data_IF_640215682568
#
_entry.id   IF_640215682568
#
_cell.length_a   1.000
_cell.length_b   1.000
_cell.length_c   1.000
_cell.angle_alpha   90.00
_cell.angle_beta   90.00
_cell.angle_gamma   90.00
#
_symmetry.space_group_name_H-M   'P 1'
#
loop_
_entity.id
_entity.type
_entity.pdbx_description
1 polymer ?
#
# COMPACT_ATOMS: atom_id res chain seq x y z
N UNK A 1 8.35 26.92 39.75
CA UNK A 1 7.20 26.95 40.28
C UNK A 1 6.14 26.72 39.67
N UNK A 2 5.57 25.41 39.36
CA UNK A 2 4.35 24.61 38.69
C UNK A 2 3.17 25.61 39.09
N UNK A 3 2.48 26.83 38.47
CA UNK A 3 1.73 27.32 38.59
C UNK A 3 0.22 27.26 39.17
N UNK A 4 -0.21 25.30 38.85
CA UNK A 4 -1.13 24.70 39.17
C UNK A 4 -1.98 24.71 38.55
N UNK A 5 -2.05 25.77 37.18
CA UNK A 5 -3.58 25.85 36.73
C UNK A 5 -3.68 24.85 35.56
N UNK A 6 -4.06 23.26 36.47
CA UNK A 6 -4.00 22.17 35.65
C UNK A 6 -5.07 22.36 34.34
N UNK A 7 -6.02 23.22 34.40
CA UNK A 7 -7.13 23.93 33.53
C UNK A 7 -6.83 24.34 32.59
N UNK A 8 -5.47 25.35 32.54
CA UNK A 8 -5.21 25.84 31.41
C UNK A 8 -4.32 25.08 30.27
N UNK A 9 -3.52 24.34 31.33
CA UNK A 9 -2.83 23.57 30.98
C UNK A 9 -3.25 22.32 29.64
N UNK A 10 -4.59 21.67 30.05
CA UNK A 10 -5.42 21.34 29.34
C UNK A 10 -6.06 21.82 28.12
N UNK A 11 -6.55 22.85 28.72
CA UNK A 11 -6.74 23.75 27.24
C UNK A 11 -5.74 23.97 26.54
N UNK A 12 -4.37 24.37 26.45
CA UNK A 12 -3.39 24.63 25.65
C UNK A 12 -3.15 23.62 25.04
N UNK A 13 -3.28 22.13 25.87
CA UNK A 13 -2.84 21.08 24.84
C UNK A 13 -3.79 20.51 24.27
N UNK A 14 -4.99 20.83 24.07
CA UNK A 14 -6.06 19.95 23.07
C UNK A 14 -6.47 20.97 22.30
N UNK A 15 -5.73 22.61 22.22
CA UNK A 15 -6.11 22.95 21.10
C UNK A 15 -4.41 23.26 20.04
N UNK A 16 -3.28 22.46 20.77
CA UNK A 16 -2.04 22.51 20.01
C UNK A 16 -2.04 22.51 18.64
N UNK A 17 -1.56 23.07 17.78
CA UNK A 17 -1.58 23.22 16.74
C UNK A 17 -0.53 21.86 15.59
N UNK A 18 -1.48 20.67 15.04
CA UNK A 18 -0.71 19.92 14.35
C UNK A 18 -0.07 20.64 13.35
N UNK A 19 1.12 20.16 13.19
CA UNK A 19 1.67 20.27 12.04
C UNK A 19 1.36 19.18 11.07
N UNK A 20 1.44 19.78 9.56
CA UNK A 20 1.07 18.82 8.41
C UNK A 20 2.03 18.62 7.18
N UNK A 21 2.31 17.81 7.06
CA UNK A 21 3.17 17.46 5.67
C UNK A 21 3.16 17.54 4.11
N UNK A 22 1.17 18.35 4.08
CA UNK A 22 0.02 18.19 3.08
C UNK A 22 1.15 18.68 2.01
N UNK A 23 1.87 20.43 2.34
CA UNK A 23 2.39 21.19 1.12
C UNK A 23 3.94 20.86 0.66
N UNK A 24 4.79 20.10 1.78
CA UNK A 24 5.84 19.59 1.21
C UNK A 24 5.82 18.28 0.26
N UNK A 25 4.90 17.33 0.51
CA UNK A 25 4.37 16.61 -0.91
C UNK A 25 4.19 17.67 -2.14
N UNK A 26 3.34 18.35 -2.28
CA UNK A 26 2.66 19.05 -3.24
C UNK A 26 4.02 19.56 -3.84
N UNK A 27 4.65 20.33 -3.13
CA UNK A 27 5.78 20.88 -3.75
C UNK A 27 6.99 20.54 -4.08
N UNK A 28 7.40 19.06 -3.50
CA UNK A 28 8.17 17.73 -3.94
C UNK A 28 7.89 17.21 -5.24
N UNK A 29 6.76 17.13 -5.24
CA UNK A 29 5.78 16.50 -6.59
C UNK A 29 5.11 17.00 -6.90
N UNK A 30 4.91 17.99 -8.11
CA UNK A 30 3.91 19.16 -8.44
C UNK A 30 3.35 17.93 -9.50
N UNK A 31 3.60 16.93 -9.94
CA UNK A 31 2.94 15.93 -10.97
C UNK A 31 2.22 14.02 -10.08
N UNK A 32 1.20 14.05 -10.21
CA UNK A 32 1.13 12.66 -10.09
C UNK A 32 2.42 11.43 -10.63
N UNK A 33 2.84 11.32 -11.72
CA UNK A 33 3.72 10.38 -12.13
C UNK A 33 5.20 10.98 -11.51
N UNK A 34 5.28 12.12 -10.83
CA UNK A 34 6.45 12.56 -10.45
C UNK A 34 6.72 11.57 -8.67
N UNK A 35 5.47 11.39 -8.02
CA UNK A 35 4.71 11.02 -7.10
C UNK A 35 4.89 9.55 -6.88
N UNK A 36 4.63 9.05 -8.32
CA UNK A 36 4.86 7.48 -8.27
C UNK A 36 6.50 6.97 -8.52
N UNK A 37 7.35 7.66 -9.24
CA UNK A 37 8.39 7.38 -9.44
C UNK A 37 9.19 7.42 -8.03
N UNK A 38 8.86 7.88 -6.92
CA UNK A 38 10.04 7.85 -5.81
C UNK A 38 8.66 6.97 -4.98
N UNK A 39 7.57 6.10 -5.14
CA UNK A 39 6.61 5.44 -4.77
C UNK A 39 7.12 4.02 -4.31
N UNK A 40 8.26 3.23 -4.97
CA UNK A 40 9.01 2.31 -4.49
C UNK A 40 9.58 2.16 -2.81
N UNK A 41 10.27 3.57 -2.90
CA UNK A 41 10.76 3.51 -1.02
C UNK A 41 9.94 3.92 -0.41
N UNK A 42 8.85 4.51 -0.50
CA UNK A 42 7.85 4.89 0.03
C UNK A 42 6.86 3.06 0.50
N UNK A 43 6.60 2.38 -0.46
CA UNK A 43 6.16 1.03 -0.52
C UNK A 43 6.57 -0.16 0.56
N UNK A 44 8.24 -0.13 0.06
CA UNK A 44 8.80 -0.97 0.97
C UNK A 44 9.12 -0.51 2.54
N UNK A 45 9.02 0.53 3.00
CA UNK A 45 9.12 1.07 4.31
C UNK A 45 8.11 1.28 4.76
N UNK A 46 6.92 1.47 4.55
CA UNK A 46 5.81 1.22 4.96
C UNK A 46 5.00 -0.06 5.49
N UNK A 47 5.69 -1.05 3.96
CA UNK A 47 5.04 -2.78 3.99
C UNK A 47 5.86 -3.22 5.43
N UNK A 48 7.48 -2.60 5.44
CA UNK A 48 8.06 -3.29 6.77
C UNK A 48 7.81 -2.73 7.82
N UNK A 49 7.28 -1.58 8.24
CA UNK A 49 6.69 -1.19 9.27
C UNK A 49 5.55 -2.00 10.17
N UNK A 50 4.59 -2.37 9.34
CA UNK A 50 3.53 -2.88 8.73
C UNK A 50 3.74 -4.36 9.36
N UNK A 51 4.66 -5.17 9.19
CA UNK A 51 5.27 -6.30 9.61
C UNK A 51 6.51 -6.41 10.93
N UNK A 52 6.75 -5.43 11.71
CA UNK A 52 7.72 -4.61 12.83
C UNK A 52 6.62 -4.95 14.03
N UNK A 53 7.39 -5.37 14.96
CA UNK A 53 6.58 -5.60 16.18
C UNK A 53 6.26 -4.32 16.72
N UNK A 54 5.60 -3.83 17.32
CA UNK A 54 5.12 -2.73 18.22
C UNK A 54 6.30 -2.33 19.83
N UNK A 55 7.25 -1.83 19.33
CA UNK A 55 8.23 -1.98 19.80
C UNK A 55 7.50 -0.35 21.13
N UNK A 56 8.73 -0.42 21.79
CA UNK A 56 8.59 0.98 22.88
C UNK A 56 8.91 2.26 22.62
N UNK A 57 9.54 2.55 21.13
CA UNK A 57 9.85 3.43 20.22
C UNK A 57 8.59 3.83 19.53
N UNK A 58 8.05 2.94 19.09
CA UNK A 58 7.34 2.74 17.80
C UNK A 58 5.86 3.05 18.33
N UNK A 59 4.99 4.06 17.88
CA UNK A 59 3.58 4.21 18.21
C UNK A 59 2.55 3.18 17.51
N UNK A 60 1.74 2.77 18.57
CA UNK A 60 0.87 1.35 17.76
C UNK A 60 -0.11 2.10 16.93
N UNK A 61 -0.65 3.33 16.89
CA UNK A 61 -1.33 3.87 15.96
C UNK A 61 -0.84 4.50 14.38
N UNK A 62 0.63 4.24 14.22
CA UNK A 62 1.20 4.45 13.75
C UNK A 62 1.60 3.03 12.67
N UNK A 63 1.43 2.39 13.31
CA UNK A 63 1.72 0.49 12.66
C UNK A 63 0.18 0.07 12.04
N UNK A 64 -0.60 0.43 12.79
CA UNK A 64 -1.90 0.33 12.41
C UNK A 64 -2.44 1.15 11.22
N UNK A 65 -2.12 2.13 11.11
CA UNK A 65 -2.21 3.19 9.89
C UNK A 65 -1.16 2.87 8.87
N UNK A 66 0.25 2.25 8.93
CA UNK A 66 0.98 1.71 7.40
C UNK A 66 0.32 0.41 7.11
N UNK A 67 -0.41 -0.49 8.06
CA UNK A 67 -0.70 -1.59 7.76
C UNK A 67 -2.36 -1.11 6.88
N UNK A 68 -3.03 -0.17 7.37
CA UNK A 68 -4.02 -0.19 6.57
C UNK A 68 -3.59 0.72 5.12
N UNK A 69 -2.75 1.17 4.67
CA UNK A 69 -2.40 2.18 4.24
C UNK A 69 -1.56 1.36 2.81
N UNK A 70 -1.39 0.06 3.54
CA UNK A 70 -0.39 -0.64 2.79
C UNK A 70 -1.67 -1.72 2.11
N UNK A 71 -2.47 -2.14 3.15
CA UNK A 71 -4.16 -2.76 2.34
C UNK A 71 -4.78 -2.20 1.14
N UNK A 72 -4.81 -1.06 1.63
CA UNK A 72 -5.48 -0.13 0.41
C UNK A 72 -5.03 0.20 -1.05
N UNK A 73 -3.24 -0.18 -1.11
CA UNK A 73 -2.52 0.19 -2.03
C UNK A 73 -2.83 -1.13 -2.77
N UNK A 74 -2.63 -2.35 -2.13
CA UNK A 74 -2.91 -3.25 -2.65
C UNK A 74 -4.31 -3.61 -3.04
N UNK A 75 -5.35 -3.33 -2.81
CA UNK A 75 -6.61 -3.24 -3.46
C UNK A 75 -6.81 -2.90 -4.58
N UNK A 76 -6.07 -1.51 -4.60
CA UNK A 76 -6.61 -0.85 -5.86
C UNK A 76 -5.51 -1.56 -7.07
N UNK A 77 -4.52 -2.21 -6.78
CA UNK A 77 -3.39 -2.92 -7.67
C UNK A 77 -3.93 -3.95 -8.33
N UNK A 78 -4.86 -5.11 -7.13
CA UNK A 78 -5.39 -5.82 -7.40
C UNK A 78 -6.46 -6.03 -8.47
N UNK A 79 -6.94 -4.65 -8.01
CA UNK A 79 -8.31 -4.07 -8.96
C UNK A 79 -8.17 -3.75 -10.45
N UNK A 80 -7.38 -3.14 -10.54
CA UNK A 80 -6.79 -3.39 -11.57
C UNK A 80 -6.19 -3.94 -12.71
N UNK A 81 -5.76 -4.69 -12.09
CA UNK A 81 -4.95 -6.39 -12.68
C UNK A 81 -2.98 -5.14 -13.34
N UNK A 82 -2.63 -4.30 -12.69
CA UNK A 82 -1.45 -3.60 -13.14
C UNK A 82 -0.29 -4.31 -12.59
N UNK A 83 -0.51 -5.51 -12.31
CA UNK A 83 1.09 -6.41 -11.65
C UNK A 83 1.74 -6.95 -13.59
N UNK A 84 2.57 -6.88 -13.23
CA UNK A 84 3.13 -7.39 -14.73
C UNK A 84 4.27 -9.02 -13.76
N UNK A 85 5.11 -8.47 -12.82
CA UNK A 85 6.02 -9.88 -12.19
C UNK A 85 5.22 -10.04 -10.64
N UNK A 86 5.86 -10.86 -10.14
CA UNK A 86 5.85 -11.51 -8.77
C UNK A 86 7.07 -12.38 -8.68
N UNK A 87 8.22 -12.26 -7.18
CA UNK A 87 8.68 -12.96 -7.26
C UNK A 87 9.01 -13.64 -5.64
N UNK A 88 9.21 -14.58 -5.14
CA UNK A 88 9.21 -14.69 -4.12
C UNK A 88 10.44 -15.42 -3.59
N UNK A 89 11.02 -14.98 -2.61
CA UNK A 89 12.54 -14.84 -1.84
C UNK A 89 12.53 -15.39 -0.22
N UNK A 90 13.84 -15.29 -0.02
CA UNK A 90 14.35 -15.23 1.43
C UNK A 90 13.34 -14.29 1.95
N UNK A 91 13.86 -13.03 1.97
CA UNK A 91 13.53 -11.76 2.14
C UNK A 91 11.90 -11.33 2.50
N UNK A 92 11.47 -12.38 1.36
CA UNK A 92 9.42 -11.42 0.84
C UNK A 92 9.47 -11.38 -0.28
N UNK A 93 8.22 -10.89 -0.92
CA UNK A 93 7.58 -11.33 -2.10
C UNK A 93 7.74 -9.21 -2.86
N UNK A 94 8.44 -9.93 -4.33
CA UNK A 94 8.71 -8.76 -5.13
C UNK A 94 7.99 -8.80 -5.87
N UNK A 95 7.07 -7.52 -5.60
CA UNK A 95 5.81 -6.95 -6.79
C UNK A 95 6.53 -6.19 -7.64
N UNK A 96 6.51 -6.41 -8.60
CA UNK A 96 6.20 -5.49 -10.33
C UNK A 96 5.06 -4.85 -10.88
N UNK A 97 5.02 -3.67 -10.73
CA UNK A 97 3.73 -3.45 -11.23
C UNK A 97 3.43 -2.55 -12.23
N UNK A 98 2.81 -1.79 -13.40
CA UNK A 98 2.88 -0.90 -14.12
C UNK A 98 1.43 0.07 -13.95
N UNK A 99 2.02 1.37 -13.23
CA UNK A 99 0.97 2.40 -12.57
C UNK A 99 1.12 3.67 -13.80
N UNK A 100 -0.01 3.79 -14.06
CA UNK A 100 -0.19 4.97 -15.37
C UNK A 100 1.63 5.32 -16.15
N UNK A 101 2.05 4.08 -16.92
CA UNK A 101 3.24 3.92 -17.41
C UNK A 101 4.44 3.87 -16.88
N UNK A 102 4.06 3.95 -15.28
CA UNK A 102 5.73 4.03 -14.40
C UNK A 102 5.53 2.56 -14.11
N UNK A 103 6.62 2.03 -13.91
CA UNK A 103 6.92 0.54 -13.34
C UNK A 103 7.40 1.08 -12.32
N UNK A 104 6.77 0.32 -11.43
CA UNK A 104 6.81 0.10 -9.69
C UNK A 104 7.45 -1.31 -9.29
N UNK A 105 8.49 -1.41 -8.23
CA UNK A 105 9.40 -2.34 -7.81
C UNK A 105 9.47 -2.34 -6.30
N UNK A 106 8.14 -3.11 -5.28
CA UNK A 106 8.57 -2.92 -3.73
C UNK A 106 8.86 -4.26 -3.26
N UNK A 107 9.07 -4.39 -2.34
CA UNK A 107 9.22 -5.57 -1.30
C UNK A 107 7.97 -5.82 -0.33
N UNK A 108 7.50 -6.88 -0.33
CA UNK A 108 6.60 -7.05 0.69
C UNK A 108 7.14 -7.72 1.84
N UNK A 109 7.57 -7.91 2.70
CA UNK A 109 8.46 -8.25 3.88
C UNK A 109 7.57 -9.71 3.90
N UNK A 110 7.82 -10.72 4.57
CA UNK A 110 7.18 -12.05 5.54
C UNK A 110 6.24 -11.79 6.91
N UNK A 111 5.47 -12.02 7.08
CA UNK A 111 4.44 -11.54 8.17
C UNK A 111 5.35 -12.67 9.00
N UNK A 112 6.89 -12.73 9.48
CA UNK A 112 7.16 -13.37 10.73
C UNK A 112 7.74 -12.14 11.36
N UNK A 113 8.03 -12.86 12.71
CA UNK A 113 8.36 -12.10 13.57
C UNK A 113 9.84 -11.35 13.16
N UNK A 114 10.00 -10.26 13.14
CA UNK A 114 11.22 -9.76 12.85
C UNK A 114 11.83 -9.01 14.40
N UNK A 115 12.97 -9.35 14.33
CA UNK A 115 13.52 -9.27 15.33
C UNK A 115 14.20 -7.48 15.31
N UNK A 116 13.95 -6.47 15.72
CA UNK A 116 14.41 -4.99 15.60
C UNK A 116 16.09 -5.03 15.92
N UNK A 117 17.33 -4.97 15.23
CA UNK A 117 18.41 -5.49 15.21
C UNK A 117 19.00 -4.05 16.13
N UNK A 118 19.69 -4.05 16.95
CA UNK A 118 19.91 -2.34 17.84
C UNK A 118 20.78 -1.68 17.28
N UNK A 119 21.24 -1.71 16.19
CA UNK A 119 22.36 -0.92 15.96
C UNK A 119 21.00 -0.20 14.45
N UNK A 120 20.32 -0.13 14.43
CA UNK A 120 19.14 0.45 13.15
C UNK A 120 18.20 1.48 14.11
N UNK A 121 18.75 3.07 13.81
CA UNK A 121 17.88 4.20 14.33
C UNK A 121 16.48 4.56 14.08
N UNK A 122 15.39 3.84 14.79
CA UNK A 122 14.44 4.25 14.50
C UNK A 122 13.39 5.09 14.58
N UNK A 123 14.32 6.17 15.06
CA UNK A 123 13.71 7.40 14.91
C UNK A 123 14.04 8.28 14.03
N UNK A 124 14.97 8.12 13.08
CA UNK A 124 15.74 8.60 11.76
C UNK A 124 14.37 8.15 10.76
N UNK A 125 14.01 6.62 11.03
CA UNK A 125 13.03 5.99 10.17
C UNK A 125 12.13 6.31 10.49
N UNK A 126 11.42 6.64 11.74
CA UNK A 126 9.93 7.25 11.96
C UNK A 126 9.81 8.76 10.89
N UNK A 127 10.85 9.55 11.24
CA UNK A 127 10.49 10.85 10.33
C UNK A 127 10.58 10.84 8.95
N UNK A 128 11.09 9.70 8.21
CA UNK A 128 10.87 9.27 6.68
C UNK A 128 9.68 8.76 6.72
N UNK A 129 9.41 7.95 7.62
CA UNK A 129 7.83 6.70 7.65
C UNK A 129 6.70 7.90 7.49
N UNK A 130 6.71 8.86 8.22
CA UNK A 130 5.87 10.28 8.70
C UNK A 130 5.58 10.70 6.81
N UNK A 131 6.65 11.27 6.20
CA UNK A 131 6.39 11.80 4.79
C UNK A 131 5.92 11.02 3.87
N UNK A 132 6.36 9.56 4.11
CA UNK A 132 5.83 8.23 3.36
C UNK A 132 4.31 7.90 3.31
N UNK A 133 4.03 7.91 4.48
CA UNK A 133 2.31 8.04 5.30
C UNK A 133 1.41 8.68 4.12
N UNK A 134 1.96 10.11 4.18
CA UNK A 134 1.37 11.33 3.86
C UNK A 134 0.98 10.85 2.45
N UNK A 135 2.58 10.79 1.91
CA UNK A 135 2.52 10.63 -0.19
C UNK A 135 1.92 9.31 -0.23
N UNK A 136 1.69 8.12 0.43
CA UNK A 136 1.00 7.21 -0.01
C UNK A 136 -0.24 7.73 0.52
N UNK A 137 -0.71 8.15 1.03
CA UNK A 137 -2.40 8.73 1.11
C UNK A 137 -2.71 9.64 0.10
N UNK A 138 -1.78 10.43 -0.61
CA UNK A 138 -1.76 11.39 -1.92
C UNK A 138 -2.40 10.45 -2.89
N UNK A 139 -1.23 9.39 -2.89
CA UNK A 139 -1.46 8.38 -3.86
C UNK A 139 -2.61 7.49 -3.94
N UNK A 140 -2.70 7.13 -3.11
CA UNK A 140 -4.17 6.42 -2.83
C UNK A 140 -5.42 7.00 -2.82
N UNK A 141 -5.65 7.84 -2.56
CA UNK A 141 -6.33 8.99 -3.07
C UNK A 141 -7.12 9.11 -4.25
N UNK A 142 -5.26 9.94 -4.66
CA UNK A 142 -5.63 9.26 -6.36
C UNK A 142 -5.52 8.54 -7.36
N UNK A 143 -5.38 7.32 -7.10
CA UNK A 143 -6.09 6.25 -7.78
C UNK A 143 -7.09 5.75 -6.99
N UNK A 144 -7.86 5.64 -6.52
CA UNK A 144 -9.12 5.32 -6.01
C UNK A 144 -9.75 6.25 -6.61
N UNK A 145 -10.12 8.01 -6.56
CA UNK A 145 -10.52 8.70 -7.59
C UNK A 145 -10.46 8.23 -9.21
N UNK A 146 -9.37 8.02 -9.63
CA UNK A 146 -9.40 8.22 -11.07
C UNK A 146 -10.21 6.55 -11.66
N UNK A 147 -10.32 5.78 -10.66
CA UNK A 147 -11.09 4.83 -10.82
C UNK A 147 -12.57 4.76 -10.14
N UNK A 148 -13.23 5.53 -10.15
CA UNK A 148 -14.63 6.24 -9.32
C UNK A 148 -14.77 4.96 -8.17
N UNK A 149 -13.43 4.75 -7.30
CA UNK A 149 -13.86 4.04 -6.03
C UNK A 149 -13.85 5.60 -4.58
N UNK A 150 -14.46 5.29 -3.74
CA UNK A 150 -14.93 5.69 -2.12
C UNK A 150 -13.24 5.79 -1.85
N UNK A 151 -13.02 6.82 -1.14
CA UNK A 151 -11.89 7.11 -0.57
C UNK A 151 -12.18 7.55 0.92
N UNK A 152 -11.75 7.60 1.82
CA UNK A 152 -11.21 5.95 2.65
C UNK A 152 -12.19 5.01 2.27
N UNK A 153 -11.86 3.67 1.69
CA UNK A 153 -12.25 2.86 1.71
C UNK A 153 -12.93 2.23 3.17
N UNK A 154 -14.37 1.94 2.90
CA UNK A 154 -14.98 1.30 4.02
C UNK A 154 -14.87 0.39 5.55
N UNK A 155 -14.51 0.86 6.54
CA UNK A 155 -13.71 -0.74 7.02
C UNK A 155 -14.58 -1.76 7.05
N UNK A 156 -13.80 -3.05 7.29
CA UNK A 156 -14.50 -3.79 7.39
C UNK A 156 -15.32 -4.09 7.78
N UNK A 157 -16.75 -5.01 7.64
CA UNK A 157 -17.20 -5.37 9.11
C UNK A 157 -17.15 -6.46 9.65
N UNK A 158 -17.00 -6.55 10.94
CA UNK A 158 -16.29 -7.77 11.91
C UNK A 158 -16.75 -9.14 11.61
N UNK A 159 -17.90 -9.57 10.83
CA UNK A 159 -18.20 -10.55 10.13
C UNK A 159 -17.72 -11.18 9.60
N UNK A 160 -16.53 -11.48 9.22
CA UNK A 160 -15.64 -11.73 8.14
C UNK A 160 -14.78 -13.18 8.61
N UNK A 161 -15.60 -13.99 8.16
CA UNK A 161 -14.87 -15.48 7.94
C UNK A 161 -13.36 -15.60 7.77
N UNK A 162 -12.49 -16.28 8.53
CA UNK A 162 -10.75 -16.23 8.03
C UNK A 162 -10.43 -16.78 6.61
N UNK A 163 -11.55 -17.60 6.24
CA UNK A 163 -10.82 -18.36 4.57
C UNK A 163 -10.72 -17.87 3.39
N UNK A 164 -9.53 -17.40 2.90
CA UNK A 164 -9.44 -17.28 1.68
C UNK A 164 -9.88 -16.52 0.84
N UNK A 165 -10.45 -14.68 1.46
CA UNK A 165 -10.39 -13.83 0.25
C UNK A 165 -9.86 -12.58 1.23
N UNK A 166 -8.96 -12.08 0.17
CA UNK A 166 -8.60 -10.65 0.84
C UNK A 166 -9.70 -9.55 1.10
N UNK A 167 -10.07 -9.65 2.29
CA UNK A 167 -11.38 -8.55 2.57
C UNK A 167 -11.84 -7.48 1.72
N UNK A 168 -10.39 -6.56 1.45
CA UNK A 168 -10.67 -5.70 0.27
C UNK A 168 -11.16 -5.87 -0.82
N UNK A 169 -10.75 -6.97 -1.13
CA UNK A 169 -11.29 -7.39 -2.95
C UNK A 169 -12.83 -7.57 -2.66
N UNK A 170 -13.35 -7.65 -2.13
CA UNK A 170 -15.04 -7.57 -1.38
C UNK A 170 -15.42 -6.68 -1.05
N UNK A 171 -14.69 -5.74 -0.67
CA UNK A 171 -14.91 -4.38 -0.19
C UNK A 171 -14.85 -3.63 -2.02
N UNK A 172 -13.94 -3.57 -2.72
CA UNK A 172 -13.64 -3.11 -3.35
C UNK A 172 -15.01 -3.28 -4.61
N UNK A 173 -15.15 -4.70 -4.72
CA UNK A 173 -16.54 -5.40 -5.22
C UNK A 173 -17.51 -5.01 -4.73
N UNK A 174 -18.05 -4.82 -4.06
CA UNK A 174 -19.37 -3.86 -3.19
C UNK A 174 -19.30 -2.66 -3.31
N UNK A 175 -17.92 -1.71 -3.81
CA UNK A 175 -18.26 -0.22 -3.93
C UNK A 175 -18.43 0.03 -5.32
N UNK A 176 -18.29 -1.04 -5.97
CA UNK A 176 -18.57 -1.06 -7.75
C UNK A 176 -20.14 -1.41 -7.93
N UNK A 177 -20.68 -2.10 -6.86
CA UNK A 177 -22.29 -2.18 -7.14
C UNK A 177 -22.77 -1.22 -6.49
N UNK A 178 -21.76 -0.10 -5.91
CA UNK A 178 -21.98 1.07 -4.64
C UNK A 178 -21.74 2.61 -5.63
N UNK A 179 -21.48 2.19 -6.39
CA UNK A 179 -21.57 3.73 -7.46
C UNK A 179 -22.77 4.65 -7.10
N UNK A 180 -22.41 6.25 -7.39
CA UNK A 180 -23.59 7.05 -6.97
C UNK A 180 -24.82 7.25 -7.82
N UNK A 181 -25.67 6.46 -7.11
CA UNK A 181 -27.42 6.66 -7.31
C UNK A 181 -28.03 7.96 -6.49
N UNK A 182 -27.15 8.38 -5.67
CA UNK A 182 -27.80 9.49 -4.65
C UNK A 182 -27.55 10.84 -5.21
N UNK A 183 -27.33 11.32 -6.22
CA UNK A 183 -27.69 12.94 -6.82
C UNK A 183 -28.57 13.19 -7.34
N UNK A 184 -29.81 12.42 -7.77
CA UNK A 184 -30.54 12.72 -8.35
C UNK A 184 -31.98 12.12 -7.93
N UNK A 185 -32.78 12.79 -7.12
CA UNK A 185 -33.82 12.46 -6.40
C UNK A 185 -35.01 12.85 -7.56
N UNK A 186 -35.78 11.89 -7.44
CA UNK A 186 -37.07 11.73 -8.54
C UNK A 186 -37.21 10.29 -8.67
N UNK A 187 -38.26 9.43 -8.28
CA UNK A 187 -39.84 9.48 -8.65
C UNK A 187 -39.87 7.63 -9.29
N UNK A 188 -40.57 6.69 -8.41
CA UNK A 188 -40.99 5.42 -8.95
C UNK A 188 -40.63 5.04 -10.12
N UNK A 189 -40.59 3.40 -9.70
CA UNK A 189 -40.82 1.89 -10.39
C UNK A 189 -40.85 1.71 -11.88
N UNK A 190 -39.66 1.03 -11.78
CA UNK A 190 -40.38 0.10 -13.35
C UNK A 190 -39.71 -1.64 -12.81
N UNK A 191 -40.63 -2.35 -13.16
CA UNK A 191 -39.64 -3.95 -12.74
C UNK A 191 -39.34 -4.46 -14.47
N UNK A 192 -38.07 -5.06 -14.10
CA UNK A 192 -37.45 -6.23 -14.70
C UNK A 192 -37.12 -5.54 -16.11
N UNK A 193 -35.77 -5.79 -16.79
CA UNK A 193 -35.20 -6.47 -17.36
C UNK A 193 -33.68 -6.46 -17.93
N UNK A 194 -33.09 -7.78 -17.80
CA UNK A 194 -31.80 -8.08 -18.46
C UNK A 194 -30.66 -8.63 -17.44
N UNK A 195 -30.96 -9.86 -17.04
CA UNK A 195 -29.50 -11.11 -16.72
C UNK A 195 -29.18 -11.28 -18.05
N UNK A 196 -28.10 -10.65 -18.27
CA UNK A 196 -27.14 -11.15 -19.68
C UNK A 196 -25.81 -10.31 -19.13
N UNK A 197 -24.86 -11.21 -18.63
CA UNK A 197 -23.89 -12.56 -19.51
C UNK A 197 -23.46 -13.12 -18.02
N UNK A 198 -23.33 -14.13 -17.59
CA UNK A 198 -22.59 -15.26 -16.94
C UNK A 198 -23.20 -16.74 -17.58
N UNK A 199 -22.81 -16.65 -18.90
CA UNK A 199 -22.49 -17.62 -20.18
C UNK A 199 -21.62 -17.75 -20.99
N UNK A 200 -20.51 -17.36 -20.79
CA UNK A 200 -19.54 -18.13 -22.05
C UNK A 200 -17.84 -17.86 -21.61
N UNK A 201 -17.96 -18.47 -20.14
CA UNK A 201 -17.06 -19.49 -20.05
C UNK A 201 -16.55 -20.85 -20.76
N UNK A 202 -15.93 -20.64 -21.85
CA UNK A 202 -15.49 -21.26 -22.71
C UNK A 202 -14.33 -20.90 -23.40
N UNK A 203 -13.14 -21.43 -22.96
CA UNK A 203 -11.94 -21.35 -23.29
C UNK A 203 -11.48 -20.69 -24.62
N UNK A 204 -11.47 -19.23 -24.04
CA UNK A 204 -10.00 -18.63 -24.60
C UNK A 204 -9.12 -18.80 -24.34
N UNK A 205 -7.94 -18.99 -25.25
CA UNK A 205 -6.49 -18.88 -25.05
C UNK A 205 -5.87 -17.90 -23.91
N UNK A 206 -5.39 -18.12 -23.19
CA UNK A 206 -4.88 -16.74 -22.12
C UNK A 206 -3.63 -16.46 -22.95
N UNK A 207 -3.77 -14.74 -23.29
CA UNK A 207 -3.02 -14.07 -24.45
C UNK A 207 -1.80 -13.80 -23.56
N UNK A 208 -1.33 -14.53 -22.19
CA UNK A 208 0.07 -14.25 -21.76
C UNK A 208 0.93 -14.68 -22.80
N UNK A 209 1.55 -13.95 -23.39
CA UNK A 209 2.36 -14.19 -24.89
C UNK A 209 3.73 -13.96 -23.55
N UNK A 210 4.14 -14.78 -23.28
CA UNK A 210 5.47 -15.08 -22.50
C UNK A 210 6.49 -13.65 -22.89
N UNK A 211 7.00 -13.05 -21.36
CA UNK A 211 7.60 -11.77 -22.09
C UNK A 211 9.10 -12.74 -22.47
N UNK A 212 9.54 -12.46 -23.35
CA UNK A 212 10.40 -13.20 -24.49
C UNK A 212 11.41 -13.53 -23.65
N UNK A 213 11.98 -14.92 -23.85
CA UNK A 213 13.35 -15.68 -22.78
C UNK A 213 13.98 -14.95 -22.44
N UNK A 214 14.57 -13.44 -23.77
CA UNK A 214 15.60 -12.24 -23.33
C UNK A 214 15.53 -11.67 -22.18
N UNK A 215 14.34 -11.33 -22.06
CA UNK A 215 13.98 -9.99 -21.52
C UNK A 215 14.00 -11.07 -19.63
N UNK A 216 13.65 -12.18 -19.25
CA UNK A 216 13.53 -13.10 -18.39
C UNK A 216 14.62 -13.15 -17.96
N UNK A 217 15.66 -14.06 -18.85
CA UNK A 217 16.68 -13.95 -19.00
C UNK A 217 17.57 -13.05 -18.10
N UNK A 218 17.33 -11.73 -18.76
CA UNK A 218 18.14 -10.48 -17.84
C UNK A 218 17.54 -9.98 -16.73
N UNK A 219 16.01 -10.03 -16.44
CA UNK A 219 15.65 -9.93 -15.01
C UNK A 219 16.17 -10.96 -14.59
N UNK A 220 16.52 -12.51 -14.14
CA UNK A 220 17.08 -13.60 -13.84
C UNK A 220 18.53 -13.38 -13.80
N UNK A 221 19.25 -12.66 -14.50
CA UNK A 221 20.55 -12.64 -14.31
C UNK A 221 20.82 -11.41 -13.02
N UNK A 222 20.23 -10.08 -13.49
CA UNK A 222 20.35 -9.09 -12.58
C UNK A 222 19.75 -9.58 -11.22
N UNK A 223 18.70 -10.49 -10.94
CA UNK A 223 18.43 -10.95 -9.67
C UNK A 223 19.82 -12.13 -8.72
N UNK A 224 20.05 -12.94 -10.00
CA UNK A 224 21.05 -13.83 -9.61
C UNK A 224 22.98 -12.42 -9.48
N UNK A 225 22.96 -11.65 -9.25
CA UNK A 225 23.62 -10.76 -9.30
C UNK A 225 23.52 -9.71 -7.78
N UNK A 226 22.03 -9.58 -7.76
CA UNK A 226 21.76 -8.71 -6.12
C UNK A 226 21.71 -10.13 -5.38
N UNK A 227 21.19 -11.39 -5.55
CA UNK A 227 21.59 -12.17 -4.90
C UNK A 227 22.66 -12.81 -4.08
N UNK A 228 23.74 -13.09 -5.14
CA UNK A 228 25.35 -12.68 -5.15
C UNK A 228 26.22 -11.93 -4.37
N UNK A 229 25.81 -10.45 -4.39
CA UNK A 229 26.19 -9.44 -3.92
C UNK A 229 25.32 -9.33 -2.14
N UNK A 230 24.56 -9.78 -1.86
CA UNK A 230 23.90 -10.02 -0.69
C UNK A 230 24.58 -10.97 -0.13
N UNK A 231 24.93 -12.14 -0.57
CA UNK A 231 25.50 -13.20 0.05
C UNK A 231 27.21 -12.89 0.25
N UNK A 232 27.74 -11.96 -0.71
CA UNK A 232 29.06 -11.70 -0.21
C UNK A 232 29.29 -10.64 0.46
N UNK A 233 28.02 -9.78 0.90
CA UNK A 233 27.87 -8.86 2.21
C UNK A 233 27.50 -9.68 3.27
N UNK A 234 26.92 -11.01 2.97
CA UNK A 234 26.33 -11.74 4.28
C UNK A 234 28.05 -11.82 4.82
N UNK A 235 28.68 -12.99 3.92
CA UNK A 235 30.19 -13.42 4.16
C UNK A 235 30.88 -12.75 4.92
N UNK A 236 30.84 -11.52 4.33
CA UNK A 236 31.78 -9.78 4.88
C UNK A 236 31.44 -9.59 6.07
N UNK A 237 30.39 -10.15 6.78
CA UNK A 237 30.24 -9.74 7.87
C UNK A 237 30.26 -10.34 8.91
N UNK A 238 30.46 -11.78 8.42
CA UNK A 238 30.49 -13.09 9.00
C UNK A 238 32.37 -12.76 9.52
N UNK A 239 32.67 -12.91 8.53
CA UNK A 239 34.71 -12.93 8.90
C UNK A 239 35.02 -11.92 9.38
N UNK A 240 34.30 -11.27 10.71
CA UNK A 240 35.14 -10.06 11.51
C UNK A 240 35.14 -10.40 12.78
#
# INVERSE_FOLDING_TARGET
ADRGEKADAVRLYDNRPVYRLDHLIRERYPSFTDALRDLDDALCLVHLFACVPSAKLLPPERIANCARLCKEFQAVIAHSGCVRAAFISIKGIYVQAEVHGVKLLWLMPHSLKQEVPADVDLRVLLTFLELYEVLLQFVNYKLFTMRNLQYPPLPPHEEAEPIAQPGLARLIRRQASTGPASLLGGTAGARGSGYVHAANLRRSHSPYEQPGGEAMARFRRGLKAVERAAIAAADAAEGK
#
